data_IF_159329530332
#
_entry.id   IF_159329530332
#
_cell.length_a   1.000
_cell.length_b   1.000
_cell.length_c   1.000
_cell.angle_alpha   90.00
_cell.angle_beta   90.00
_cell.angle_gamma   90.00
#
_symmetry.space_group_name_H-M   'P 1'
#
loop_
_entity.id
_entity.type
_entity.pdbx_description
1 polymer ?
#
# COMPACT_ATOMS: atom_id res chain seq x y z
N UNK A 1 -95.76 45.16 -16.25
CA UNK A 1 -95.21 46.45 -16.48
C UNK A 1 -93.76 46.65 -16.32
N UNK A 2 -92.67 46.59 -16.96
CA UNK A 2 -92.84 47.02 -18.60
C UNK A 2 -91.45 46.57 -19.31
N UNK A 3 -91.73 45.41 -20.56
CA UNK A 3 -90.83 44.71 -20.90
C UNK A 3 -90.39 45.36 -22.18
N UNK A 4 -88.87 45.96 -22.26
CA UNK A 4 -87.89 46.92 -22.93
C UNK A 4 -87.55 45.93 -24.56
N UNK A 5 -87.76 46.55 -25.50
CA UNK A 5 -88.05 45.48 -27.23
C UNK A 5 -86.23 45.20 -27.71
N UNK A 6 -86.38 44.74 -28.55
CA UNK A 6 -85.34 44.09 -29.53
C UNK A 6 -84.47 45.06 -29.75
N UNK A 7 -83.25 44.44 -30.39
CA UNK A 7 -82.59 45.37 -31.74
C UNK A 7 -81.63 44.00 -32.04
N UNK A 8 -82.54 43.44 -33.09
CA UNK A 8 -81.63 42.59 -34.12
C UNK A 8 -80.60 42.88 -34.50
N UNK A 9 -79.13 42.35 -34.83
CA UNK A 9 -78.22 42.60 -35.86
C UNK A 9 -78.69 42.17 -37.04
N UNK A 10 -78.12 43.04 -37.70
CA UNK A 10 -78.00 42.97 -39.24
C UNK A 10 -77.89 41.75 -39.72
N UNK A 11 -77.91 40.91 -40.70
CA UNK A 11 -77.00 39.88 -41.55
C UNK A 11 -76.53 40.61 -43.05
N UNK A 12 -75.21 40.55 -42.88
CA UNK A 12 -74.48 41.42 -43.86
C UNK A 12 -74.26 39.87 -45.11
N UNK A 13 -74.11 39.31 -46.11
CA UNK A 13 -73.90 38.90 -47.02
C UNK A 13 -72.64 38.92 -47.24
N UNK A 14 -71.83 38.10 -46.61
CA UNK A 14 -70.39 37.76 -46.64
C UNK A 14 -70.15 36.81 -48.24
N UNK A 15 -69.78 37.82 -49.54
CA UNK A 15 -69.43 36.93 -50.36
C UNK A 15 -68.64 35.74 -49.94
N UNK A 16 -69.20 34.15 -50.34
CA UNK A 16 -67.85 33.31 -50.04
C UNK A 16 -67.40 32.95 -51.17
N UNK A 17 -65.60 33.46 -51.50
CA UNK A 17 -65.08 33.15 -52.75
C UNK A 17 -65.05 32.02 -52.47
N UNK A 18 -65.04 31.06 -53.20
CA UNK A 18 -64.84 29.16 -53.41
C UNK A 18 -63.46 29.13 -54.18
N UNK A 19 -62.61 30.12 -54.12
CA UNK A 19 -61.62 29.34 -54.54
C UNK A 19 -60.28 29.02 -53.86
N UNK A 20 -60.40 29.47 -52.77
CA UNK A 20 -59.08 28.49 -51.85
C UNK A 20 -59.41 27.06 -51.82
N UNK A 21 -59.90 26.06 -51.84
CA UNK A 21 -59.87 24.83 -51.86
C UNK A 21 -58.92 24.56 -53.13
N UNK A 22 -57.77 24.24 -53.12
CA UNK A 22 -56.83 23.04 -53.55
C UNK A 22 -54.92 23.75 -54.20
N UNK A 23 -54.69 23.53 -53.03
CA UNK A 23 -52.77 23.24 -52.66
C UNK A 23 -52.74 22.66 -51.78
N UNK A 24 -52.22 21.31 -51.99
CA UNK A 24 -51.93 20.50 -50.73
C UNK A 24 -50.84 20.91 -50.33
N UNK A 25 -50.08 21.74 -51.11
CA UNK A 25 -48.63 22.19 -50.11
C UNK A 25 -48.87 23.31 -49.41
N UNK A 26 -49.83 23.93 -50.01
CA UNK A 26 -50.07 25.61 -48.54
C UNK A 26 -50.87 24.64 -47.78
N UNK A 27 -51.68 23.39 -47.39
CA UNK A 27 -51.76 23.21 -45.71
C UNK A 27 -51.07 22.32 -45.67
N UNK A 28 -50.26 21.64 -46.44
CA UNK A 28 -48.81 20.87 -45.25
C UNK A 28 -47.59 22.34 -44.77
N UNK A 29 -47.62 23.15 -45.77
CA UNK A 29 -47.06 24.16 -45.11
C UNK A 29 -47.66 25.06 -43.46
N UNK A 30 -49.23 25.23 -44.04
CA UNK A 30 -49.74 25.50 -42.66
C UNK A 30 -49.50 24.78 -41.32
N UNK A 31 -49.61 23.36 -41.63
CA UNK A 31 -49.43 22.16 -40.79
C UNK A 31 -47.97 22.16 -39.86
N UNK A 32 -46.89 22.46 -41.10
CA UNK A 32 -45.60 22.41 -40.59
C UNK A 32 -45.30 23.96 -40.07
N UNK A 33 -46.05 24.75 -40.48
CA UNK A 33 -45.60 26.02 -39.02
C UNK A 33 -46.91 26.12 -37.99
N UNK A 34 -47.25 25.24 -38.33
CA UNK A 34 -48.52 25.28 -36.84
C UNK A 34 -47.16 24.16 -36.04
N UNK A 35 -46.74 23.28 -36.14
CA UNK A 35 -45.92 21.89 -35.72
C UNK A 35 -44.48 22.97 -35.03
N UNK A 36 -44.25 24.03 -35.78
CA UNK A 36 -42.62 24.52 -35.27
C UNK A 36 -43.37 25.51 -34.71
N UNK A 37 -44.52 26.23 -34.25
CA UNK A 37 -45.30 27.17 -33.74
C UNK A 37 -44.84 26.34 -31.84
N UNK A 38 -45.84 25.46 -32.51
CA UNK A 38 -45.84 24.71 -30.99
C UNK A 38 -44.30 24.31 -30.17
N UNK A 39 -43.47 23.35 -31.18
CA UNK A 39 -42.46 23.35 -30.75
C UNK A 39 -41.66 24.20 -30.34
N UNK A 40 -41.63 25.81 -30.84
CA UNK A 40 -41.94 26.93 -30.56
C UNK A 40 -41.62 27.58 -28.97
N UNK A 41 -43.33 27.52 -28.65
CA UNK A 41 -44.11 27.26 -27.39
C UNK A 41 -43.88 26.44 -26.64
N UNK A 42 -43.36 25.37 -26.70
CA UNK A 42 -42.60 24.02 -25.83
C UNK A 42 -41.31 24.58 -25.52
N UNK A 43 -40.51 24.57 -26.47
CA UNK A 43 -39.47 25.34 -26.01
C UNK A 43 -39.05 25.92 -25.09
N UNK A 44 -39.76 27.78 -25.01
CA UNK A 44 -39.70 28.58 -24.23
C UNK A 44 -40.21 28.19 -22.80
N UNK A 45 -41.28 27.55 -23.43
CA UNK A 45 -41.81 27.22 -21.87
C UNK A 45 -40.89 26.13 -20.81
N UNK A 46 -40.31 25.14 -21.51
CA UNK A 46 -39.02 24.26 -20.96
C UNK A 46 -37.79 24.89 -20.42
N UNK A 47 -37.52 26.26 -21.39
CA UNK A 47 -36.63 27.35 -20.66
C UNK A 47 -36.69 27.92 -19.65
N UNK A 48 -38.01 28.76 -19.35
CA UNK A 48 -38.78 29.45 -17.90
C UNK A 48 -38.84 28.50 -17.02
N UNK A 49 -38.69 26.94 -17.25
CA UNK A 49 -39.30 26.00 -16.18
C UNK A 49 -38.02 25.56 -16.43
N UNK A 50 -36.46 25.65 -16.69
CA UNK A 50 -35.04 25.65 -16.41
C UNK A 50 -34.90 26.64 -15.57
N UNK A 51 -34.62 27.80 -15.72
CA UNK A 51 -34.59 29.16 -15.30
C UNK A 51 -35.31 29.49 -13.84
N UNK A 52 -36.57 28.65 -13.61
CA UNK A 52 -36.84 28.85 -12.62
C UNK A 52 -37.22 27.90 -11.68
N UNK A 53 -36.50 26.26 -11.97
CA UNK A 53 -36.41 25.52 -11.22
C UNK A 53 -35.29 25.46 -10.59
N UNK A 54 -34.25 25.75 -11.01
CA UNK A 54 -32.75 25.71 -10.87
C UNK A 54 -32.20 27.05 -10.55
N UNK A 55 -32.04 27.66 -9.97
CA UNK A 55 -31.77 28.53 -9.59
C UNK A 55 -29.80 28.65 -9.57
N UNK A 56 -29.12 29.19 -10.15
CA UNK A 56 -27.90 29.05 -10.21
C UNK A 56 -27.09 29.54 -8.91
N UNK A 57 -26.62 28.15 -8.57
CA UNK A 57 -25.58 27.93 -7.56
C UNK A 57 -24.17 28.08 -6.95
N UNK A 58 -23.67 28.94 -6.80
CA UNK A 58 -22.43 28.89 -6.62
C UNK A 58 -21.29 28.34 -5.79
N UNK A 59 -22.14 27.30 -5.07
CA UNK A 59 -21.22 26.56 -4.39
C UNK A 59 -21.64 25.04 -5.72
N UNK A 60 -22.88 25.05 -5.93
CA UNK A 60 -22.89 23.38 -7.04
C UNK A 60 -21.82 24.02 -7.61
N UNK A 61 -21.83 24.87 -8.81
CA UNK A 61 -20.83 25.57 -9.65
C UNK A 61 -19.20 24.64 -9.10
N UNK A 62 -18.90 25.04 -7.60
CA UNK A 62 -17.60 25.22 -7.49
C UNK A 62 -17.27 23.97 -7.19
N UNK A 63 -18.00 23.18 -6.91
CA UNK A 63 -18.12 21.81 -6.39
C UNK A 63 -18.03 20.48 -7.67
N UNK A 64 -18.84 21.36 -8.41
CA UNK A 64 -19.17 20.91 -10.31
C UNK A 64 -17.82 20.90 -10.93
N UNK A 65 -17.01 22.39 -11.00
CA UNK A 65 -16.15 22.64 -11.55
C UNK A 65 -14.70 21.95 -10.66
N UNK A 66 -14.66 21.77 -9.40
CA UNK A 66 -14.02 21.12 -8.59
C UNK A 66 -13.76 19.75 -8.77
N UNK A 67 -14.59 18.94 -9.16
CA UNK A 67 -14.67 17.08 -9.21
C UNK A 67 -14.88 17.33 -10.74
N UNK A 68 -14.87 17.94 -11.92
CA UNK A 68 -14.39 18.24 -12.96
C UNK A 68 -12.96 18.23 -13.52
N UNK A 69 -11.92 19.09 -12.50
CA UNK A 69 -10.57 19.56 -12.33
C UNK A 69 -10.10 18.36 -11.87
N UNK A 70 -10.37 17.36 -10.73
CA UNK A 70 -9.96 16.35 -10.43
C UNK A 70 -10.33 15.10 -11.13
N UNK A 71 -10.77 14.87 -12.22
CA UNK A 71 -10.87 14.12 -13.18
C UNK A 71 -10.10 14.27 -14.27
N UNK A 72 -10.12 15.43 -14.79
CA UNK A 72 -9.12 15.81 -15.59
C UNK A 72 -7.77 15.34 -15.81
N UNK A 73 -7.72 15.67 -14.37
CA UNK A 73 -5.90 15.94 -14.14
C UNK A 73 -6.21 14.25 -13.59
N UNK A 74 -6.85 13.73 -13.23
CA UNK A 74 -6.64 12.03 -12.73
C UNK A 74 -5.33 11.51 -13.27
N UNK A 75 -5.30 10.75 -14.20
CA UNK A 75 -3.93 10.61 -15.39
C UNK A 75 -2.59 11.60 -14.85
N UNK A 76 -2.52 12.83 -14.75
CA UNK A 76 -1.83 13.66 -14.47
C UNK A 76 -1.04 13.45 -13.22
N UNK A 77 -2.12 13.23 -12.06
CA UNK A 77 -1.43 12.98 -10.77
C UNK A 77 -1.09 11.42 -10.52
N UNK A 78 -2.35 10.53 -11.04
CA UNK A 78 -2.06 9.44 -10.58
C UNK A 78 -1.18 8.63 -11.55
N UNK A 79 -0.33 9.53 -12.36
CA UNK A 79 0.78 8.88 -13.34
C UNK A 79 -0.19 7.93 -14.59
N UNK A 80 0.61 7.41 -15.38
CA UNK A 80 0.29 6.05 -16.20
C UNK A 80 -0.09 4.83 -15.92
N UNK A 81 0.85 4.23 -14.49
CA UNK A 81 1.20 3.47 -13.72
C UNK A 81 2.38 2.97 -13.91
N UNK A 82 2.74 2.05 -13.03
CA UNK A 82 4.11 1.53 -12.86
C UNK A 82 5.34 1.28 -13.53
N UNK A 83 5.90 2.40 -13.84
CA UNK A 83 7.19 1.84 -15.74
C UNK A 83 8.21 0.83 -15.14
N UNK A 84 8.62 1.48 -13.92
CA UNK A 84 9.52 0.55 -13.31
C UNK A 84 9.93 0.71 -11.73
N UNK A 85 10.80 -0.56 -11.58
CA UNK A 85 11.21 -0.46 -9.88
C UNK A 85 12.13 -0.30 -9.51
N UNK A 86 13.40 0.70 -9.83
CA UNK A 86 14.47 1.05 -10.21
C UNK A 86 14.36 1.75 -9.07
N UNK A 87 13.75 2.40 -8.10
CA UNK A 87 14.08 3.09 -6.45
C UNK A 87 13.96 1.88 -5.77
N UNK A 88 13.34 0.50 -6.14
CA UNK A 88 13.92 -0.08 -5.14
C UNK A 88 15.39 -1.47 -4.95
N UNK A 89 15.49 -1.62 -4.44
CA UNK A 89 17.07 -2.53 -4.30
C UNK A 89 16.24 -3.86 -4.99
N UNK A 90 17.24 -4.24 -6.01
CA UNK A 90 16.58 -5.54 -7.24
C UNK A 90 17.27 -6.57 -6.73
N UNK A 91 17.36 -7.46 -6.33
CA UNK A 91 17.52 -8.88 -5.71
C UNK A 91 17.93 -9.99 -7.36
N UNK A 92 17.02 -9.95 -8.37
CA UNK A 92 16.92 -10.53 -9.09
C UNK A 92 15.73 -9.97 -10.17
N UNK A 93 15.57 -10.59 -11.41
CA UNK A 93 14.28 -10.71 -12.03
C UNK A 93 12.93 -10.71 -11.15
N UNK A 94 12.43 -9.33 -11.13
CA UNK A 94 11.18 -9.18 -10.45
C UNK A 94 11.01 -9.38 -9.05
N UNK A 95 12.48 -9.75 -8.53
CA UNK A 95 12.26 -9.70 -7.48
C UNK A 95 13.02 -8.33 -6.56
N UNK A 96 12.29 -7.43 -5.43
CA UNK A 96 12.34 -6.21 -5.16
C UNK A 96 12.60 -6.44 -3.53
N UNK A 97 13.71 -5.01 -2.73
CA UNK A 97 13.85 -5.18 -1.59
C UNK A 97 12.21 -4.04 -1.48
N UNK A 98 11.40 -4.48 -0.61
CA UNK A 98 10.08 -3.81 0.22
C UNK A 98 11.11 -2.68 0.85
N UNK A 99 11.34 -3.28 1.91
CA UNK A 99 11.87 -2.55 3.25
C UNK A 99 13.03 -3.22 3.75
N UNK A 100 14.38 -2.12 4.28
CA UNK A 100 15.49 -2.65 4.59
C UNK A 100 15.90 -2.94 2.98
N UNK A 101 17.34 -3.55 3.56
CA UNK A 101 17.71 -4.58 3.98
C UNK A 101 18.00 -3.47 5.62
N UNK A 102 17.79 -3.76 6.53
CA UNK A 102 18.46 -3.42 7.86
C UNK A 102 19.63 -4.11 8.47
N UNK A 103 20.72 -3.48 9.10
CA UNK A 103 21.21 -3.76 10.20
C UNK A 103 21.72 -2.97 11.35
N UNK A 104 21.43 -3.76 12.36
CA UNK A 104 21.56 -2.73 14.25
C UNK A 104 21.63 -4.08 14.80
N UNK A 105 22.14 -3.05 15.90
CA UNK A 105 22.47 -3.90 17.19
C UNK A 105 21.18 -3.79 18.41
N UNK A 106 21.11 -4.23 18.76
CA UNK A 106 19.39 -4.40 19.54
C UNK A 106 20.47 -3.70 20.93
N UNK A 107 21.01 -5.02 21.88
CA UNK A 107 21.31 -5.03 22.92
C UNK A 107 22.76 -5.44 22.67
N UNK A 108 23.51 -4.63 23.56
CA UNK A 108 24.87 -5.47 23.77
C UNK A 108 25.55 -4.40 25.50
N UNK A 109 26.28 -5.69 25.98
CA UNK A 109 26.24 -5.09 27.48
C UNK A 109 27.15 -6.37 28.04
N UNK A 110 27.77 -5.94 29.24
CA UNK A 110 28.60 -6.57 30.00
C UNK A 110 27.52 -7.26 31.24
N UNK A 111 27.60 -8.40 32.01
CA UNK A 111 26.78 -8.72 32.68
C UNK A 111 26.13 -8.01 33.69
N UNK A 112 27.20 -7.07 34.03
CA UNK A 112 27.03 -6.12 35.22
C UNK A 112 26.80 -4.20 33.94
N UNK A 113 26.26 -4.38 32.83
CA UNK A 113 26.09 -3.27 32.31
C UNK A 113 24.80 -3.01 32.59
N UNK A 114 24.83 -1.60 32.63
CA UNK A 114 23.25 -0.73 32.64
C UNK A 114 22.63 -0.21 31.79
N UNK A 115 23.03 -0.95 30.38
CA UNK A 115 22.10 -0.63 29.33
C UNK A 115 20.81 -1.23 28.97
N UNK A 116 19.76 -0.59 28.89
CA UNK A 116 18.54 -0.66 28.96
C UNK A 116 18.25 -1.30 27.27
N UNK A 117 17.69 -2.35 27.38
CA UNK A 117 16.83 -2.97 26.01
C UNK A 117 15.78 -2.80 25.83
N UNK A 118 15.08 -2.34 24.02
CA UNK A 118 13.95 -2.10 23.84
C UNK A 118 12.99 -3.17 23.70
N UNK A 119 11.62 -3.19 24.38
CA UNK A 119 10.50 -3.62 24.46
C UNK A 119 10.23 -3.98 23.38
N UNK A 120 10.39 -3.76 22.37
CA UNK A 120 9.84 -3.09 20.66
C UNK A 120 10.72 -4.66 19.95
N UNK A 121 11.52 -4.52 20.51
CA UNK A 121 12.86 -5.29 19.85
C UNK A 121 12.39 -6.80 20.42
N UNK A 122 12.15 -6.98 21.25
CA UNK A 122 11.60 -8.80 21.68
C UNK A 122 10.22 -8.94 21.99
N UNK A 123 9.09 -8.08 21.74
CA UNK A 123 8.11 -8.12 21.41
C UNK A 123 7.45 -7.68 20.10
N UNK A 124 7.12 -6.45 19.94
CA UNK A 124 6.75 -6.00 18.40
C UNK A 124 7.40 -6.15 17.13
N UNK A 125 8.22 -6.21 17.26
CA UNK A 125 9.52 -6.33 16.11
C UNK A 125 9.10 -7.87 15.09
N UNK A 126 9.22 -7.98 13.96
CA UNK A 126 8.92 -9.13 13.26
C UNK A 126 10.10 -10.29 13.28
N UNK A 127 11.57 -9.14 13.89
CA UNK A 127 12.58 -10.04 14.30
C UNK A 127 12.38 -10.92 15.58
N UNK A 128 11.42 -10.26 16.66
CA UNK A 128 11.09 -10.91 18.07
C UNK A 128 10.55 -12.65 17.54
N UNK A 129 9.78 -13.03 16.22
CA UNK A 129 9.30 -14.16 16.32
C UNK A 129 9.73 -15.15 16.72
N UNK A 130 10.88 -15.50 15.94
CA UNK A 130 12.44 -16.20 16.14
C UNK A 130 12.47 -16.34 17.85
N UNK A 131 12.93 -15.42 18.31
CA UNK A 131 13.11 -15.27 19.45
C UNK A 131 12.00 -15.91 20.28
N UNK A 132 10.76 -15.70 19.91
CA UNK A 132 9.71 -16.12 21.10
C UNK A 132 9.45 -17.91 20.97
N UNK A 133 9.60 -18.21 19.23
CA UNK A 133 9.86 -19.21 18.97
C UNK A 133 10.47 -20.17 19.79
N UNK A 134 11.54 -19.79 19.70
CA UNK A 134 13.09 -20.52 20.26
C UNK A 134 12.72 -20.48 22.16
N UNK A 135 12.21 -19.41 22.63
CA UNK A 135 12.02 -19.34 24.52
C UNK A 135 10.82 -20.27 24.55
N UNK A 136 9.63 -20.55 24.09
CA UNK A 136 8.59 -21.13 24.11
C UNK A 136 8.62 -22.51 23.91
N UNK A 137 9.80 -22.87 22.46
CA UNK A 137 10.30 -24.22 22.23
C UNK A 137 11.21 -25.12 23.35
N UNK A 138 11.93 -24.38 24.25
CA UNK A 138 12.90 -24.40 24.93
C UNK A 138 12.67 -24.30 26.80
N UNK A 139 11.02 -23.55 26.50
CA UNK A 139 10.57 -23.26 28.10
C UNK A 139 11.44 -22.45 29.11
N UNK A 140 11.99 -21.61 28.33
CA UNK A 140 12.70 -20.72 29.31
C UNK A 140 12.21 -19.82 30.43
N UNK A 141 12.61 -19.63 31.52
CA UNK A 141 11.61 -18.66 32.28
C UNK A 141 12.55 -17.86 32.55
N UNK A 142 13.75 -17.35 31.72
CA UNK A 142 13.84 -16.07 31.85
C UNK A 142 13.50 -14.98 30.83
N UNK A 143 12.85 -15.67 30.05
CA UNK A 143 12.16 -14.78 28.85
C UNK A 143 10.45 -14.56 29.79
N UNK A 144 10.45 -12.94 30.02
CA UNK A 144 9.29 -12.70 30.51
C UNK A 144 7.89 -12.63 29.95
N UNK A 145 6.85 -13.17 30.17
CA UNK A 145 5.88 -13.88 30.23
C UNK A 145 5.05 -12.76 28.87
N UNK A 146 5.07 -11.47 29.49
CA UNK A 146 4.37 -10.81 28.50
C UNK A 146 5.29 -10.49 27.31
N UNK A 147 6.36 -10.88 26.98
CA UNK A 147 7.21 -11.03 25.39
C UNK A 147 6.72 -12.19 24.73
N UNK A 148 5.75 -13.17 25.09
CA UNK A 148 5.54 -14.21 25.25
C UNK A 148 4.06 -13.98 24.93
N UNK A 149 3.21 -13.10 24.83
CA UNK A 149 1.99 -12.45 25.28
C UNK A 149 0.86 -13.09 25.93
N UNK A 150 1.32 -13.96 27.29
CA UNK A 150 1.00 -14.30 28.17
C UNK A 150 0.45 -13.67 28.87
N UNK A 151 0.90 -12.56 29.44
CA UNK A 151 1.07 -11.39 30.10
C UNK A 151 0.70 -9.80 29.28
N UNK A 152 0.50 -8.78 30.47
CA UNK A 152 0.56 -7.16 29.76
C UNK A 152 2.05 -7.04 29.91
N UNK A 153 2.73 -6.28 29.17
CA UNK A 153 3.99 -5.62 29.88
C UNK A 153 4.02 -4.35 30.36
N UNK A 154 4.28 -4.28 31.19
CA UNK A 154 4.60 -2.84 32.51
C UNK A 154 4.87 -1.52 31.45
N UNK A 155 6.06 -1.89 30.97
CA UNK A 155 6.10 -0.81 29.93
C UNK A 155 5.15 -0.74 28.44
N UNK A 156 5.75 0.94 28.34
CA UNK A 156 4.84 0.93 26.68
C UNK A 156 5.10 0.89 25.40
N UNK A 157 4.81 0.21 24.57
CA UNK A 157 5.29 -0.44 22.98
C UNK A 157 6.36 0.47 22.97
N UNK A 158 7.20 1.36 23.18
CA UNK A 158 8.25 2.69 22.99
C UNK A 158 9.27 2.21 24.27
N UNK A 159 8.36 1.98 25.16
CA UNK A 159 9.40 1.33 26.39
C UNK A 159 10.96 0.68 26.48
N UNK A 160 11.39 0.76 27.62
CA UNK A 160 12.93 -0.15 27.65
C UNK A 160 12.39 -0.79 29.18
N UNK A 161 13.33 -2.22 28.92
CA UNK A 161 13.47 -3.32 30.15
C UNK A 161 14.57 -3.15 30.64
N UNK A 162 14.69 -3.69 31.83
CA UNK A 162 16.02 -3.91 32.79
C UNK A 162 17.43 -4.96 31.66
N UNK A 163 18.48 -4.54 32.23
CA UNK A 163 19.75 -5.00 31.71
C UNK A 163 19.88 -6.18 32.05
N UNK A 164 19.88 -6.05 33.26
CA UNK A 164 20.31 -7.69 33.72
C UNK A 164 19.09 -8.83 33.13
N UNK A 165 17.62 -8.60 33.05
CA UNK A 165 16.68 -9.18 32.27
C UNK A 165 16.75 -9.38 31.06
N UNK A 166 17.63 -8.61 29.85
CA UNK A 166 17.68 -8.29 28.90
C UNK A 166 18.83 -9.37 28.65
N UNK A 167 20.04 -9.52 29.44
CA UNK A 167 21.39 -10.40 29.57
C UNK A 167 21.19 -11.76 29.37
N UNK A 168 20.04 -11.75 30.71
CA UNK A 168 19.86 -13.19 31.25
C UNK A 168 19.15 -13.87 30.33
N UNK A 169 17.85 -13.29 29.63
CA UNK A 169 16.74 -13.77 28.61
C UNK A 169 17.64 -14.26 27.29
N UNK A 170 19.06 -13.23 26.78
CA UNK A 170 19.84 -13.34 25.61
C UNK A 170 20.89 -14.83 25.87
N UNK A 171 21.53 -14.83 27.00
CA UNK A 171 21.95 -15.68 27.44
C UNK A 171 21.56 -17.32 27.51
N UNK A 172 20.32 -17.10 28.49
CA UNK A 172 19.37 -18.73 27.79
C UNK A 172 19.00 -19.13 27.03
N UNK A 173 18.69 -18.43 25.68
CA UNK A 173 18.64 -18.74 24.29
C UNK A 173 20.02 -19.13 23.86
N UNK A 174 20.29 -18.58 23.96
CA UNK A 174 22.17 -19.05 23.76
C UNK A 174 22.75 -20.48 24.59
N UNK A 175 22.28 -20.40 25.73
CA UNK A 175 22.52 -22.19 26.66
C UNK A 175 21.85 -22.82 26.44
N UNK A 176 20.29 -22.56 25.84
CA UNK A 176 19.68 -24.09 25.57
C UNK A 176 19.69 -24.29 24.28
N UNK A 177 20.07 -23.48 23.27
CA UNK A 177 20.76 -23.48 22.00
C UNK A 177 21.87 -24.86 21.72
N UNK A 178 22.89 -24.56 23.09
CA UNK A 178 23.99 -25.00 23.20
C UNK A 178 23.57 -26.54 24.07
N UNK A 179 23.24 -26.72 24.65
CA UNK A 179 22.79 -27.95 25.28
C UNK A 179 21.85 -28.56 24.42
N UNK A 180 20.91 -27.88 23.80
CA UNK A 180 20.23 -29.29 22.76
C UNK A 180 21.44 -29.93 21.96
N UNK A 181 22.32 -28.65 21.64
CA UNK A 181 23.10 -29.53 20.37
C UNK A 181 24.24 -30.17 21.03
N UNK A 182 24.65 -30.43 22.04
CA UNK A 182 25.56 -31.56 23.04
C UNK A 182 24.41 -32.76 22.95
N UNK A 183 23.39 -32.41 23.70
CA UNK A 183 22.40 -34.06 23.88
C UNK A 183 22.32 -34.21 22.48
N UNK A 184 21.69 -33.71 21.45
CA UNK A 184 21.70 -34.45 20.41
C UNK A 184 23.03 -34.93 19.72
N UNK A 185 24.09 -34.65 19.61
CA UNK A 185 25.25 -34.62 18.97
C UNK A 185 25.97 -36.34 19.90
N UNK A 186 25.67 -36.08 21.21
CA UNK A 186 25.73 -37.47 22.25
C UNK A 186 24.86 -38.69 21.53
N UNK A 187 23.25 -38.05 21.28
CA UNK A 187 22.77 -39.20 20.94
C UNK A 187 22.98 -39.76 19.54
N UNK A 188 23.33 -39.17 18.53
CA UNK A 188 23.46 -39.14 17.24
C UNK A 188 24.79 -39.79 17.09
N UNK A 189 24.78 -41.37 16.68
CA UNK A 189 26.32 -42.19 16.06
C UNK A 189 26.58 -41.98 14.74
N UNK A 190 25.70 -40.49 14.15
CA UNK A 190 26.36 -40.03 12.79
C UNK A 190 27.07 -39.32 12.95
N UNK A 191 28.75 -39.05 12.13
CA UNK A 191 29.42 -37.94 12.68
C UNK A 191 28.79 -37.08 11.03
N UNK A 192 28.19 -35.89 11.17
CA UNK A 192 27.96 -34.72 10.42
C UNK A 192 26.77 -34.32 10.19
N UNK A 193 25.70 -35.05 10.78
CA UNK A 193 24.38 -33.91 10.75
C UNK A 193 24.44 -32.83 11.66
N UNK A 194 23.75 -31.79 10.48
CA UNK A 194 23.59 -30.75 11.48
C UNK A 194 22.65 -30.36 12.87
N UNK A 195 23.53 -30.24 13.69
CA UNK A 195 22.97 -30.21 15.13
C UNK A 195 21.83 -28.54 15.13
N UNK A 196 20.74 -28.60 14.63
CA UNK A 196 20.12 -27.48 14.22
C UNK A 196 18.60 -27.66 14.68
N UNK A 197 17.78 -26.64 14.84
CA UNK A 197 16.65 -26.72 16.05
C UNK A 197 15.91 -25.85 14.64
N UNK A 198 15.12 -26.62 14.29
CA UNK A 198 13.85 -25.94 13.51
C UNK A 198 12.36 -26.01 13.40
N UNK A 199 12.07 -24.47 13.68
CA UNK A 199 11.09 -24.57 14.16
C UNK A 199 9.68 -23.79 13.14
N UNK A 200 8.58 -24.85 12.58
CA UNK A 200 7.57 -23.69 12.54
C UNK A 200 6.32 -23.05 13.13
N UNK A 201 6.20 -21.61 13.01
CA UNK A 201 5.61 -20.85 14.04
C UNK A 201 4.04 -21.08 12.70
N UNK A 202 3.53 -20.47 13.47
CA UNK A 202 2.16 -19.77 12.80
C UNK A 202 1.66 -18.74 13.69
N UNK A 203 1.41 -17.45 12.93
CA UNK A 203 1.23 -16.34 13.53
C UNK A 203 -0.38 -15.77 12.86
N UNK A 204 -1.22 -14.77 13.78
CA UNK A 204 -2.07 -13.81 13.15
C UNK A 204 -1.87 -12.77 13.55
N UNK A 205 -1.35 -11.89 12.56
CA UNK A 205 -1.06 -10.60 12.58
C UNK A 205 -1.86 -9.27 12.48
N UNK A 206 -2.39 -8.55 13.36
CA UNK A 206 -3.04 -7.31 13.72
C UNK A 206 -2.64 -6.44 13.40
N UNK A 207 -2.27 -5.53 12.26
CA UNK A 207 -1.41 -4.34 12.46
C UNK A 207 -2.34 -2.99 11.38
N UNK A 208 -3.08 -3.36 10.65
CA UNK A 208 -3.96 -2.51 10.10
C UNK A 208 -5.56 -2.08 10.55
N UNK A 209 -6.13 -1.21 10.38
CA UNK A 209 -7.36 -0.81 10.70
C UNK A 209 -8.03 -2.29 10.31
N UNK A 210 -8.46 -2.44 9.03
CA UNK A 210 -9.28 -3.34 8.28
C UNK A 210 -9.24 -5.18 9.10
N UNK A 211 -7.96 -5.83 9.78
CA UNK A 211 -7.74 -6.43 10.48
C UNK A 211 -9.04 -6.40 11.74
N UNK A 212 -9.02 -5.36 12.30
CA UNK A 212 -9.98 -5.46 13.53
C UNK A 212 -11.44 -5.02 13.19
N UNK A 213 -11.64 -4.38 12.06
CA UNK A 213 -12.78 -4.79 11.49
C UNK A 213 -13.94 -6.04 11.26
N UNK A 214 -12.96 -6.56 10.35
CA UNK A 214 -13.29 -7.72 9.85
C UNK A 214 -12.04 -9.13 9.80
N UNK A 215 -11.70 -9.44 11.07
CA UNK A 215 -10.63 -10.72 10.93
C UNK A 215 -10.50 -11.75 10.51
N UNK A 216 -12.10 -12.08 10.43
CA UNK A 216 -12.45 -13.68 9.85
C UNK A 216 -12.01 -13.52 8.60
N UNK A 217 -12.43 -12.25 7.61
CA UNK A 217 -12.36 -12.54 6.32
C UNK A 217 -10.31 -11.84 5.60
N UNK A 218 -9.98 -10.74 6.23
CA UNK A 218 -9.09 -10.24 6.22
C UNK A 218 -7.37 -10.53 6.86
N UNK A 219 -7.44 -11.50 8.05
CA UNK A 219 -6.35 -11.45 8.93
C UNK A 219 -6.75 -13.11 8.16
N UNK A 220 -5.23 -13.39 7.49
CA UNK A 220 -4.67 -14.85 7.02
C UNK A 220 -3.43 -15.38 8.31
N UNK A 221 -3.48 -16.47 8.20
CA UNK A 221 -2.19 -17.04 9.19
C UNK A 221 -1.32 -16.74 8.33
N UNK A 222 -0.31 -16.09 9.20
CA UNK A 222 1.47 -16.20 8.69
C UNK A 222 2.24 -17.61 9.38
N UNK A 223 2.91 -17.89 8.38
CA UNK A 223 3.97 -19.26 8.34
C UNK A 223 5.11 -18.74 8.56
N UNK A 224 6.01 -18.93 9.47
CA UNK A 224 7.49 -18.56 9.71
C UNK A 224 7.62 -19.78 9.95
N UNK A 225 9.75 -20.20 9.23
CA UNK A 225 10.38 -20.98 8.98
C UNK A 225 11.49 -21.03 10.05
N UNK A 226 11.70 -20.97 10.95
CA UNK A 226 12.93 -20.81 12.08
C UNK A 226 14.07 -21.60 11.82
N UNK A 227 15.34 -21.11 11.77
CA UNK A 227 16.69 -22.28 12.82
C UNK A 227 17.46 -21.35 13.60
N UNK A 228 17.45 -22.22 14.74
CA UNK A 228 18.97 -21.63 15.77
C UNK A 228 19.81 -22.92 15.48
N UNK A 229 21.18 -22.57 14.88
CA UNK A 229 22.36 -22.64 14.87
C UNK A 229 23.63 -22.19 15.85
N UNK A 230 24.14 -22.91 16.46
CA UNK A 230 24.64 -22.46 17.23
C UNK A 230 26.49 -22.83 16.26
N UNK A 231 27.42 -22.54 16.86
CA UNK A 231 28.96 -22.55 16.57
C UNK A 231 30.11 -22.20 17.03
N UNK A 232 30.87 -22.38 17.30
CA UNK A 232 32.19 -22.39 18.17
C UNK A 232 33.42 -21.74 17.15
N UNK A 233 33.07 -21.92 15.79
CA UNK A 233 34.38 -22.17 14.80
C UNK A 233 33.93 -21.33 13.51
N UNK A 234 34.96 -20.90 12.84
CA UNK A 234 34.73 -20.04 11.97
C UNK A 234 33.91 -21.04 10.34
N UNK A 235 34.05 -21.93 10.31
CA UNK A 235 33.65 -23.08 9.17
C UNK A 235 32.05 -23.02 8.96
N UNK A 236 31.61 -22.12 8.09
CA UNK A 236 30.11 -22.26 7.21
C UNK A 236 30.01 -23.02 6.38
N UNK A 237 30.68 -23.89 6.01
CA UNK A 237 30.61 -24.75 4.86
C UNK A 237 30.73 -26.12 5.15
N UNK A 238 30.67 -26.78 6.63
CA UNK A 238 31.01 -28.38 6.23
C UNK A 238 29.74 -29.43 6.60
N UNK A 239 28.76 -28.49 7.18
CA UNK A 239 27.49 -29.69 8.15
C UNK A 239 26.25 -29.28 8.14
N UNK A 240 26.23 -27.38 8.58
CA UNK A 240 25.12 -26.66 9.35
C UNK A 240 24.73 -25.71 8.67
N UNK A 241 24.56 -25.45 7.30
CA UNK A 241 24.47 -24.70 6.66
C UNK A 241 22.98 -23.62 7.18
N UNK A 242 23.33 -22.25 7.72
CA UNK A 242 22.08 -21.49 8.05
C UNK A 242 21.20 -21.29 6.80
N UNK A 243 19.82 -21.35 6.64
CA UNK A 243 18.54 -21.23 5.55
C UNK A 243 19.29 -19.84 5.24
N UNK A 244 19.35 -18.59 5.51
CA UNK A 244 19.48 -17.60 4.86
C UNK A 244 21.14 -17.43 4.48
N UNK A 245 21.69 -18.41 4.24
CA UNK A 245 22.65 -18.43 4.00
C UNK A 245 22.82 -18.64 2.18
N UNK A 246 21.64 -19.09 1.80
CA UNK A 246 21.27 -19.71 0.07
C UNK A 246 20.11 -18.34 -0.65
N UNK A 247 19.96 -17.33 0.95
CA UNK A 247 18.91 -16.41 0.13
C UNK A 247 19.16 -15.58 -0.21
N UNK A 248 18.91 -14.78 -1.69
CA UNK A 248 18.81 -14.21 -2.56
C UNK A 248 19.08 -12.58 -1.85
N UNK A 249 18.91 -12.28 -0.94
CA UNK A 249 19.09 -10.90 0.07
C UNK A 249 20.29 -10.70 0.82
N UNK A 250 20.99 -11.87 1.18
CA UNK A 250 22.08 -11.79 1.92
C UNK A 250 23.26 -10.65 1.81
N UNK A 251 22.95 -10.14 0.41
CA UNK A 251 24.30 -9.59 -0.45
C UNK A 251 23.51 -7.72 -0.27
N UNK A 252 24.35 -7.65 0.86
CA UNK A 252 23.01 -6.27 0.83
C UNK A 252 24.31 -5.24 0.15
N UNK A 253 25.66 -5.35 -0.97
CA UNK A 253 25.86 -4.87 -1.99
C UNK A 253 25.00 -4.71 -3.19
N UNK A 254 24.17 -5.66 -3.37
CA UNK A 254 23.19 -5.88 -3.91
C UNK A 254 21.62 -5.21 -4.02
N UNK A 255 21.29 -5.57 -2.77
CA UNK A 255 20.31 -5.39 -1.99
C UNK A 255 19.75 -4.02 -1.14
N UNK A 256 20.61 -3.10 -0.85
CA UNK A 256 20.64 -1.59 -0.87
C UNK A 256 20.47 -0.91 -2.41
N UNK A 257 19.40 0.24 -1.87
CA UNK A 257 19.99 1.40 -3.08
C UNK A 257 21.19 1.85 -3.07
N UNK A 258 21.44 2.31 -4.64
CA UNK A 258 22.97 2.39 -5.22
C UNK A 258 23.74 3.80 -4.38
N UNK A 259 22.94 5.00 -3.70
CA UNK A 259 22.90 5.71 -3.03
C UNK A 259 23.33 5.55 -1.71
N UNK A 260 23.28 4.42 -1.05
CA UNK A 260 23.14 4.05 0.82
C UNK A 260 24.34 2.86 1.00
N UNK A 261 26.01 4.06 1.05
CA UNK A 261 27.18 3.52 1.09
C UNK A 261 26.86 2.72 2.43
N UNK A 262 26.10 3.59 3.76
CA UNK A 262 25.84 2.60 5.03
C UNK A 262 25.63 1.28 4.86
N UNK A 263 24.63 1.24 3.78
CA UNK A 263 23.86 -0.09 3.56
C UNK A 263 24.63 -1.31 3.11
N UNK A 264 25.18 -0.88 1.88
CA UNK A 264 26.42 -1.80 1.14
C UNK A 264 27.26 -1.70 2.07
N UNK A 265 28.17 -1.23 2.78
CA UNK A 265 29.52 -1.25 3.01
C UNK A 265 29.02 -2.70 4.29
N UNK A 266 27.52 -2.74 4.58
CA UNK A 266 27.72 -4.91 4.92
C UNK A 266 28.20 -5.52 4.18
N UNK A 267 28.31 -6.01 2.59
CA UNK A 267 28.16 -6.73 2.07
C UNK A 267 27.65 -7.81 2.11
N UNK A 268 28.04 -8.55 2.45
CA UNK A 268 27.38 -10.15 2.44
C UNK A 268 27.29 -10.30 4.21
N UNK A 269 25.81 -10.85 4.43
CA UNK A 269 25.74 -10.83 6.01
C UNK A 269 26.68 -11.95 6.48
N UNK A 270 27.14 -12.85 6.27
CA UNK A 270 27.34 -13.86 6.69
C UNK A 270 29.18 -13.54 7.05
N UNK A 271 29.48 -12.50 6.31
CA UNK A 271 30.96 -12.26 6.47
C UNK A 271 31.13 -10.96 7.82
N UNK A 272 29.58 -10.50 6.87
CA UNK A 272 29.77 -9.27 8.82
C UNK A 272 29.40 -9.76 9.54
N UNK A 273 28.72 -10.74 10.02
CA UNK A 273 28.89 -11.46 10.99
C UNK A 273 30.23 -12.08 11.97
N UNK A 274 30.99 -12.61 10.85
CA UNK A 274 31.97 -13.24 11.25
C UNK A 274 32.82 -12.29 11.51
N UNK A 275 33.10 -11.01 10.67
CA UNK A 275 34.35 -10.14 11.02
C UNK A 275 33.51 -9.44 12.56
N UNK A 276 32.43 -9.38 12.92
CA UNK A 276 31.61 -8.99 14.07
C UNK A 276 32.44 -10.59 15.11
N UNK A 277 32.51 -11.33 14.99
CA UNK A 277 32.69 -12.22 15.74
C UNK A 277 34.17 -12.80 15.51
N UNK A 278 35.06 -12.15 14.79
CA UNK A 278 36.71 -12.01 14.97
C UNK A 278 36.82 -10.91 15.76
N UNK A 279 36.01 -9.66 15.75
CA UNK A 279 36.60 -8.42 16.62
C UNK A 279 36.21 -8.68 17.98
N UNK A 280 35.10 -9.55 18.59
CA UNK A 280 35.35 -10.42 19.47
C UNK A 280 35.98 -11.18 20.21
N UNK A 281 36.32 -11.78 19.43
CA UNK A 281 38.06 -13.00 19.87
C UNK A 281 38.94 -12.52 20.22
N UNK A 282 39.49 -11.53 19.48
CA UNK A 282 40.67 -10.69 19.37
C UNK A 282 40.54 -9.53 20.74
N UNK A 283 39.22 -9.29 20.65
CA UNK A 283 38.93 -8.18 22.34
C UNK A 283 39.00 -9.39 23.52
N UNK A 284 38.56 -10.42 23.86
CA UNK A 284 38.53 -11.45 24.64
C UNK A 284 39.37 -12.06 24.05
N UNK A 285 40.57 -12.69 24.18
CA UNK A 285 41.63 -13.57 23.77
C UNK A 285 42.05 -14.81 24.94
N UNK A 286 41.65 -14.67 26.00
CA UNK A 286 41.62 -15.69 26.71
C UNK A 286 39.84 -16.59 27.54
N UNK A 287 39.39 -15.85 26.76
CA UNK A 287 37.45 -16.52 26.84
C UNK A 287 37.35 -16.95 25.96
N UNK A 288 35.85 -17.74 25.93
CA UNK A 288 35.41 -18.07 25.36
C UNK A 288 34.47 -17.81 24.28
N UNK A 289 34.40 -17.65 22.98
CA UNK A 289 33.45 -16.47 22.07
C UNK A 289 32.46 -17.70 21.30
N UNK A 290 30.89 -17.76 21.62
CA UNK A 290 30.15 -18.30 20.93
C UNK A 290 29.56 -17.72 20.19
N UNK A 291 28.99 -18.30 18.87
CA UNK A 291 28.09 -17.58 18.15
C UNK A 291 26.62 -18.27 17.84
N UNK A 292 25.92 -17.77 18.25
CA UNK A 292 23.96 -18.30 18.07
C UNK A 292 23.41 -17.84 17.01
N UNK A 293 22.95 -18.17 16.22
CA UNK A 293 22.28 -17.56 14.21
C UNK A 293 20.75 -18.00 14.93
N UNK A 294 20.25 -17.16 14.66
CA UNK A 294 18.45 -17.35 14.63
C UNK A 294 18.23 -16.95 13.19
N UNK A 295 18.01 -17.37 12.53
CA UNK A 295 16.80 -17.03 11.36
C UNK A 295 15.44 -17.73 11.25
N UNK A 296 14.72 -16.88 10.69
CA UNK A 296 13.43 -16.57 10.00
C UNK A 296 13.22 -16.28 8.85
N UNK A 297 12.19 -17.53 8.06
CA UNK A 297 11.85 -17.17 6.80
C UNK A 297 10.71 -17.23 6.57
N UNK A 298 9.64 -16.09 6.16
CA UNK A 298 8.25 -16.02 6.17
C UNK A 298 8.18 -16.52 4.91
N UNK A 299 6.79 -17.88 4.96
CA UNK A 299 6.36 -18.31 3.63
C UNK A 299 6.25 -17.07 2.53
N UNK A 300 5.88 -17.46 1.48
CA UNK A 300 5.29 -16.22 0.73
C UNK A 300 4.49 -15.97 0.56
N UNK A 301 3.71 -14.87 0.95
CA UNK A 301 2.02 -14.85 0.74
C UNK A 301 1.87 -14.19 -0.29
N UNK A 302 0.76 -14.35 -1.34
CA UNK A 302 0.15 -13.98 -2.32
C UNK A 302 -0.44 -12.77 -2.08
N UNK A 303 -0.80 -11.76 -2.49
CA UNK A 303 -1.76 -11.03 -2.65
C UNK A 303 -2.71 -11.22 -3.86
N UNK A 304 -3.89 -11.72 -3.45
CA UNK A 304 -4.79 -12.32 -4.74
C UNK A 304 -6.00 -11.58 -5.06
N UNK A 305 -5.85 -9.83 -4.58
CA UNK A 305 -6.28 -9.16 -4.80
C UNK A 305 -6.68 -8.61 -6.06
N UNK A 306 -5.86 -8.65 -7.32
CA UNK A 306 -5.50 -7.74 -8.46
C UNK A 306 -5.29 -9.14 -9.51
N UNK A 307 -5.17 -8.21 -10.54
CA UNK A 307 -4.53 -9.21 -11.66
C UNK A 307 -2.87 -9.11 -12.22
N UNK A 308 -2.23 -8.23 -10.97
CA UNK A 308 -1.22 -8.73 -11.29
C UNK A 308 -0.32 -9.15 -10.39
N UNK A 309 0.89 -10.38 -10.76
CA UNK A 309 1.30 -11.00 -9.14
C UNK A 309 2.38 -10.47 -8.53
N UNK A 310 1.55 -10.55 -7.12
CA UNK A 310 2.17 -9.47 -6.46
C UNK A 310 2.71 -10.81 -5.05
N UNK A 311 3.27 -10.98 -4.60
CA UNK A 311 3.71 -11.44 -3.54
C UNK A 311 4.87 -11.13 -2.68
N UNK A 312 5.00 -11.41 -1.09
CA UNK A 312 5.85 -11.03 -0.15
C UNK A 312 6.25 -12.15 0.44
N UNK A 313 7.28 -11.96 0.72
CA UNK A 313 8.07 -12.24 2.29
C UNK A 313 9.26 -12.15 2.90
N UNK A 314 9.18 -12.03 4.24
CA UNK A 314 9.94 -11.19 5.02
C UNK A 314 10.80 -11.81 5.85
N UNK A 315 12.20 -11.66 5.78
CA UNK A 315 13.33 -12.48 6.23
C UNK A 315 14.48 -11.70 7.33
N UNK A 316 14.97 -12.67 8.11
CA UNK A 316 14.93 -11.91 9.35
C UNK A 316 16.35 -12.96 10.07
N UNK A 317 17.59 -12.11 10.48
CA UNK A 317 18.80 -13.35 11.13
C UNK A 317 18.69 -12.58 12.66
N UNK A 318 18.75 -13.06 13.45
CA UNK A 318 19.86 -12.36 15.01
C UNK A 318 20.72 -13.46 14.91
N UNK A 319 21.84 -12.56 15.06
CA UNK A 319 23.37 -13.02 15.45
C UNK A 319 23.43 -12.27 17.21
N UNK A 320 23.45 -13.25 18.09
CA UNK A 320 24.17 -13.32 19.18
C UNK A 320 25.18 -13.83 19.74
N UNK A 321 26.02 -12.81 19.43
CA UNK A 321 27.79 -13.17 19.81
C UNK A 321 27.85 -13.01 21.87
N UNK A 322 28.24 -14.24 22.37
CA UNK A 322 28.09 -14.38 23.97
C UNK A 322 29.81 -14.63 24.11
N UNK A 323 29.94 -13.81 25.26
CA UNK A 323 31.77 -14.23 25.53
C UNK A 323 31.49 -14.73 26.96
N UNK A 324 31.96 -15.94 27.72
CA UNK A 324 32.47 -16.83 28.76
C UNK A 324 33.71 -16.73 29.20
N UNK A 325 33.18 -16.52 30.18
CA UNK A 325 34.83 -16.96 31.28
C UNK A 325 34.76 -18.13 31.62
N UNK A 326 35.29 -19.29 31.27
CA UNK A 326 35.63 -20.76 32.24
C UNK A 326 36.58 -20.85 33.06
N UNK A 327 36.30 -21.44 34.38
CA UNK A 327 37.15 -21.60 35.19
C UNK A 327 37.68 -23.24 34.83
N UNK A 328 38.99 -23.06 34.90
CA UNK A 328 39.73 -24.37 34.70
C UNK A 328 39.87 -25.73 35.76
N UNK A 329 39.10 -25.09 37.02
CA UNK A 329 39.05 -25.80 37.51
C UNK A 329 37.68 -26.61 38.40
N UNK A 330 36.66 -25.85 37.64
CA UNK A 330 35.05 -26.28 37.92
C UNK A 330 34.82 -26.83 36.71
N UNK A 331 35.21 -26.25 35.62
CA UNK A 331 34.57 -26.68 34.39
C UNK A 331 33.31 -25.68 33.94
N UNK A 332 33.45 -24.84 35.17
CA UNK A 332 32.38 -24.21 34.78
C UNK A 332 31.95 -22.88 34.18
N UNK A 333 31.69 -22.19 33.06
CA UNK A 333 31.63 -21.21 32.66
C UNK A 333 30.57 -20.22 32.71
N UNK A 334 31.00 -19.13 33.18
CA UNK A 334 29.86 -17.68 33.03
C UNK A 334 30.07 -16.96 31.87
N UNK A 335 28.67 -16.46 31.98
CA UNK A 335 28.74 -15.06 30.50
C UNK A 335 28.94 -13.72 31.15
N UNK A 336 29.78 -13.46 30.61
CA UNK A 336 30.05 -12.08 31.11
C UNK A 336 29.84 -11.15 30.06
N UNK A 337 29.65 -11.08 29.23
CA UNK A 337 29.29 -10.33 27.71
C UNK A 337 28.03 -11.08 26.90
N UNK A 338 27.66 -10.40 26.43
CA UNK A 338 26.37 -10.36 25.19
C UNK A 338 26.08 -9.14 24.01
N UNK A 339 25.89 -9.69 22.99
CA UNK A 339 25.51 -8.88 21.68
C UNK A 339 25.04 -9.20 20.85
N UNK A 340 23.25 -8.53 21.18
CA UNK A 340 22.24 -8.95 20.01
C UNK A 340 22.45 -8.08 18.85
N UNK A 341 23.03 -8.51 17.51
CA UNK A 341 22.67 -8.01 16.00
C UNK A 341 22.01 -8.18 15.47
N UNK A 342 21.13 -7.53 14.48
CA UNK A 342 19.95 -7.97 13.84
C UNK A 342 19.86 -7.46 12.29
N UNK A 343 19.68 -8.15 11.25
CA UNK A 343 19.10 -8.01 9.96
C UNK A 343 18.23 -8.41 9.58
N UNK A 344 17.36 -7.66 9.09
CA UNK A 344 16.07 -7.16 8.24
C UNK A 344 15.84 -7.38 7.07
N UNK A 345 15.11 -8.08 6.11
CA UNK A 345 14.55 -7.57 5.02
C UNK A 345 12.94 -7.88 4.85
N UNK A 346 12.61 -7.52 3.64
CA UNK A 346 11.33 -8.09 3.26
C UNK A 346 11.63 -7.81 1.52
N UNK A 347 11.50 -8.63 1.03
CA UNK A 347 11.30 -8.74 -0.29
C UNK A 347 9.81 -9.36 -1.25
N UNK A 348 9.82 -8.13 -1.97
CA UNK A 348 8.44 -8.49 -3.00
C UNK A 348 8.78 -9.05 -4.26
N UNK A 349 7.95 -10.27 -4.96
CA UNK A 349 8.35 -10.21 -6.17
C UNK A 349 7.08 -9.56 -6.96
N UNK A 350 7.23 -9.16 -7.85
CA UNK A 350 6.39 -8.19 -8.94
C UNK A 350 5.75 -8.18 -10.57
N UNK A 351 5.11 -8.27 -11.07
CA UNK A 351 4.72 -8.77 -12.56
C UNK A 351 4.33 -7.17 -12.92
N UNK A 352 4.12 -6.29 -11.79
CA UNK A 352 3.15 -5.14 -12.02
C UNK A 352 3.38 -3.78 -12.99
N UNK A 353 5.10 -4.01 -13.05
CA UNK A 353 5.44 -3.23 -14.14
C UNK A 353 5.94 -3.68 -15.39
N UNK A 354 5.68 -4.88 -15.77
CA UNK A 354 5.36 -5.78 -17.50
C UNK A 354 3.65 -5.25 -17.58
N UNK A 355 2.61 -4.83 -16.95
CA UNK A 355 1.59 -4.06 -17.39
C UNK A 355 1.56 -2.79 -17.42
N UNK A 356 2.25 -2.49 -17.19
CA UNK A 356 2.36 -0.57 -17.69
C UNK A 356 1.97 -0.44 -18.96
N UNK A 357 2.11 -0.96 -19.79
CA UNK A 357 1.26 -1.03 -21.44
C UNK A 357 0.20 -0.95 -21.17
N UNK A 358 -0.41 -1.78 -20.93
CA UNK A 358 -2.02 -2.30 -20.51
C UNK A 358 -2.48 -1.86 -19.71
N UNK A 359 -2.14 -0.87 -18.66
CA UNK A 359 -2.79 0.04 -17.31
C UNK A 359 -2.17 1.22 -18.38
N UNK A 360 -1.52 2.20 -18.85
CA UNK A 360 -1.47 3.31 -19.77
C UNK A 360 -2.49 3.47 -20.50
N UNK A 361 -2.49 2.35 -21.56
CA UNK A 361 -3.63 2.40 -22.47
C UNK A 361 -5.16 2.45 -22.11
N UNK A 362 -5.52 1.70 -21.17
CA UNK A 362 -6.75 1.99 -20.10
C UNK A 362 -6.73 3.19 -19.81
N UNK A 363 -6.04 3.49 -18.98
CA UNK A 363 -5.83 5.01 -18.86
C UNK A 363 -6.40 5.90 -19.60
N UNK A 364 -5.46 5.70 -20.54
CA UNK A 364 -5.43 6.59 -22.18
C UNK A 364 -6.49 7.01 -22.56
N UNK A 365 -7.40 5.57 -22.71
CA UNK A 365 -8.66 5.27 -23.61
C UNK A 365 -9.64 5.82 -22.07
N UNK A 366 -9.56 5.93 -21.09
CA UNK A 366 -10.99 6.47 -20.59
C UNK A 366 -10.90 7.81 -20.14
N UNK A 367 -9.62 8.47 -19.82
CA UNK A 367 -9.52 9.85 -20.00
C UNK A 367 -9.47 10.52 -21.57
N UNK A 368 -8.99 9.90 -22.40
CA UNK A 368 -9.29 10.34 -23.76
C UNK A 368 -11.44 10.14 -23.92
N UNK A 369 -11.74 9.32 -23.93
CA UNK A 369 -13.17 9.61 -23.47
C UNK A 369 -13.65 10.40 -22.98
N UNK A 370 -13.13 10.51 -21.58
CA UNK A 370 -13.72 11.57 -20.81
C UNK A 370 -13.46 13.18 -21.39
N UNK A 371 -12.74 13.80 -21.98
CA UNK A 371 -12.13 14.94 -22.50
C UNK A 371 -13.19 14.74 -23.67
N UNK A 372 -13.19 13.84 -24.80
CA UNK A 372 -14.33 14.21 -25.55
C UNK A 372 -15.51 14.60 -25.64
N UNK A 373 -15.84 13.35 -24.31
CA UNK A 373 -17.52 13.85 -24.00
C UNK A 373 -17.76 15.39 -23.32
N UNK A 374 -16.85 15.76 -22.62
CA UNK A 374 -16.83 16.85 -21.88
C UNK A 374 -16.55 17.90 -23.24
N UNK A 375 -15.76 17.98 -23.98
CA UNK A 375 -15.93 19.05 -25.44
C UNK A 375 -17.04 18.73 -25.89
N UNK A 376 -17.73 17.67 -26.11
CA UNK A 376 -19.01 17.32 -27.04
C UNK A 376 -20.48 18.05 -25.83
N UNK A 377 -20.22 18.05 -24.87
CA UNK A 377 -20.96 18.54 -23.84
C UNK A 377 -21.22 19.83 -23.77
N UNK A 378 -20.07 20.81 -23.57
CA UNK A 378 -19.81 21.91 -23.86
C UNK A 378 -20.24 22.38 -25.40
N UNK A 379 -19.74 21.74 -25.92
CA UNK A 379 -20.10 22.71 -27.88
C UNK A 379 -21.64 22.21 -27.65
N UNK A 380 -22.06 21.41 -27.49
CA UNK A 380 -23.72 21.24 -27.13
C UNK A 380 -24.24 22.46 -26.60
N UNK A 381 -23.93 22.50 -25.30
CA UNK A 381 -24.36 23.58 -24.60
C UNK A 381 -24.31 24.94 -25.15
N UNK A 382 -22.93 25.18 -25.94
CA UNK A 382 -22.30 26.43 -26.94
C UNK A 382 -23.47 26.31 -28.01
N UNK A 383 -23.74 25.63 -28.71
CA UNK A 383 -25.26 25.39 -30.16
C UNK A 383 -26.58 25.64 -29.39
N UNK A 384 -26.38 25.13 -28.10
CA UNK A 384 -28.37 25.48 -27.54
C UNK A 384 -28.29 26.74 -27.53
N UNK A 385 -27.74 27.26 -26.49
CA UNK A 385 -27.62 28.64 -26.30
C UNK A 385 -27.52 29.67 -27.24
N UNK A 386 -26.73 29.34 -28.20
CA UNK A 386 -26.64 30.31 -29.75
C UNK A 386 -27.27 30.52 -30.35
N UNK A 387 -28.51 29.45 -29.96
CA UNK A 387 -30.19 29.47 -31.35
C UNK A 387 -30.84 29.82 -30.55
N UNK A 388 -31.19 30.43 -29.34
CA UNK A 388 -31.90 30.47 -28.32
C UNK A 388 -31.94 32.38 -29.18
N UNK A 389 -33.43 32.78 -29.38
CA UNK A 389 -33.71 33.87 -29.96
C UNK A 389 -33.12 35.36 -28.99
N UNK A 390 -32.36 34.91 -27.91
CA UNK A 390 -32.27 35.93 -26.53
C UNK A 390 -30.86 36.02 -26.99
N UNK A 391 -30.05 35.39 -27.71
CA UNK A 391 -28.42 35.02 -27.72
C UNK A 391 -27.85 35.01 -29.46
N UNK A 392 -29.02 34.43 -30.19
CA UNK A 392 -28.93 34.76 -31.58
C UNK A 392 -27.92 35.55 -31.91
N UNK A 393 -27.98 36.14 -31.56
CA UNK A 393 -27.51 38.09 -32.44
C UNK A 393 -26.51 38.49 -31.25
N UNK A 394 -26.29 38.19 -30.21
CA UNK A 394 -25.57 38.77 -29.33
C UNK A 394 -23.82 37.88 -30.19
N UNK A 395 -23.29 38.97 -29.60
CA UNK A 395 -21.75 38.59 -29.40
C UNK A 395 -20.94 37.32 -28.91
N UNK A 396 -20.34 36.84 -29.16
CA UNK A 396 -19.61 35.30 -29.49
C UNK A 396 -19.02 35.43 -27.52
N UNK A 397 -18.50 36.55 -26.90
CA UNK A 397 -18.32 36.54 -25.73
C UNK A 397 -19.40 35.97 -24.61
N UNK A 398 -20.60 36.54 -25.24
CA UNK A 398 -22.11 36.17 -24.45
C UNK A 398 -22.94 34.99 -24.68
N UNK A 399 -22.30 34.80 -26.00
CA UNK A 399 -22.81 33.43 -25.99
C UNK A 399 -22.03 32.17 -25.21
N UNK A 400 -20.40 32.68 -25.23
CA UNK A 400 -19.70 31.65 -24.35
C UNK A 400 -19.99 31.52 -23.09
N UNK A 401 -20.45 32.73 -22.51
CA UNK A 401 -20.79 32.79 -21.03
C UNK A 401 -22.38 32.23 -20.27
N UNK A 402 -22.93 31.99 -21.31
CA UNK A 402 -24.20 31.67 -21.65
C UNK A 402 -23.86 30.21 -21.05
N UNK A 403 -23.20 29.73 -22.49
CA UNK A 403 -23.08 28.05 -22.57
C UNK A 403 -21.98 27.76 -21.03
N UNK A 404 -21.59 28.27 -20.65
CA UNK A 404 -20.34 28.04 -19.41
C UNK A 404 -21.72 27.51 -18.65
N UNK A 405 -22.60 28.55 -18.46
CA UNK A 405 -23.50 29.15 -17.25
C UNK A 405 -24.81 27.79 -17.17
N UNK A 406 -25.22 27.08 -18.60
CA UNK A 406 -25.48 26.11 -18.83
C UNK A 406 -24.83 25.00 -18.66
N UNK A 407 -23.32 24.79 -19.17
CA UNK A 407 -22.79 23.53 -18.88
C UNK A 407 -22.62 23.48 -17.02
N UNK A 408 -22.40 24.42 -16.25
CA UNK A 408 -22.02 24.47 -14.72
C UNK A 408 -23.30 24.01 -14.17
N UNK A 409 -25.02 23.97 -14.78
CA UNK A 409 -25.61 23.41 -13.87
C UNK A 409 -26.14 22.30 -13.90
N UNK A 410 -25.46 21.57 -15.42
CA UNK A 410 -25.62 20.08 -15.59
C UNK A 410 -24.78 19.29 -14.61
N UNK A 411 -25.31 18.36 -13.75
CA UNK A 411 -24.99 17.27 -12.66
C UNK A 411 -23.60 16.58 -13.19
N UNK A 412 -22.42 16.60 -12.35
CA UNK A 412 -21.36 16.17 -12.41
C UNK A 412 -21.86 14.36 -12.62
N UNK A 413 -22.27 13.43 -12.15
CA UNK A 413 -22.69 12.20 -11.64
C UNK A 413 -23.05 11.87 -13.41
N UNK A 414 -24.43 12.73 -14.01
CA UNK A 414 -24.51 12.93 -15.44
C UNK A 414 -23.22 12.44 -16.51
N UNK A 415 -22.58 13.45 -16.33
CA UNK A 415 -21.34 13.08 -17.19
C UNK A 415 -20.59 12.01 -16.84
N UNK A 416 -20.30 11.88 -15.21
CA UNK A 416 -19.26 10.78 -15.01
C UNK A 416 -19.69 9.27 -15.30
N UNK A 417 -21.19 9.18 -14.87
CA UNK A 417 -21.64 7.89 -14.63
C UNK A 417 -22.80 7.59 -15.64
N UNK A 418 -22.61 8.81 -16.51
CA UNK A 418 -24.00 8.24 -17.89
C UNK A 418 -23.15 7.39 -19.01
N UNK A 419 -21.63 6.50 -19.02
CA UNK A 419 -21.02 6.11 -19.66
C UNK A 419 -20.39 4.83 -18.87
N UNK A 420 -20.94 3.31 -19.04
CA UNK A 420 -19.55 3.00 -18.07
C UNK A 420 -18.34 3.24 -18.52
N UNK A 421 -17.79 2.98 -19.67
CA UNK A 421 -16.48 2.80 -20.59
C UNK A 421 -15.18 3.27 -19.72
N UNK A 422 -15.12 4.69 -19.22
CA UNK A 422 -14.25 5.23 -18.63
C UNK A 422 -14.29 4.79 -16.93
N UNK A 423 -15.23 3.77 -16.61
CA UNK A 423 -14.98 3.38 -14.61
C UNK A 423 -14.82 2.10 -15.48
N UNK A 424 -15.17 1.02 -16.08
CA UNK A 424 -14.47 0.12 -16.84
C UNK A 424 -13.32 -0.16 -17.00
N UNK A 425 -12.61 0.77 -17.69
CA UNK A 425 -11.02 1.14 -17.74
C UNK A 425 -10.39 1.34 -16.83
N UNK A 426 -10.57 2.20 -15.78
CA UNK A 426 -10.08 2.82 -14.59
C UNK A 426 -10.09 1.54 -13.46
N UNK A 427 -11.38 1.15 -13.56
CA UNK A 427 -11.39 -0.15 -12.87
C UNK A 427 -10.67 -1.21 -13.36
N UNK A 428 -10.36 -1.38 -14.34
CA UNK A 428 -9.85 -2.83 -14.82
C UNK A 428 -8.09 -2.35 -14.34
N UNK A 429 -7.70 -0.98 -14.95
CA UNK A 429 -6.27 -0.51 -14.62
C UNK A 429 -6.08 -0.60 -13.43
N UNK A 430 -7.07 -0.26 -11.90
CA UNK A 430 -6.72 -0.15 -10.85
C UNK A 430 -6.69 -1.89 -10.05
N UNK A 431 -7.83 -2.71 -10.59
CA UNK A 431 -7.41 -4.08 -10.11
C UNK A 431 -6.40 -4.39 -10.77
N UNK A 432 -5.55 -3.98 -11.56
CA UNK A 432 -3.99 -4.55 -11.89
C UNK A 432 -3.45 -3.62 -10.98
N UNK A 433 -2.83 -2.62 -10.44
CA UNK A 433 -2.05 -2.02 -9.94
C UNK A 433 -2.36 -2.08 -8.62
N UNK A 434 -3.63 -1.83 -8.03
CA UNK A 434 -3.77 -1.70 -6.33
C UNK A 434 -3.11 -2.86 -5.96
N UNK A 435 -2.35 -4.39 -6.35
CA UNK A 435 -1.85 -5.32 -5.01
C UNK A 435 -0.74 -4.27 -4.90
N UNK A 436 0.31 -3.81 -5.40
CA UNK A 436 1.24 -3.02 -5.26
C UNK A 436 1.00 -2.28 -5.12
N UNK A 437 0.76 -0.86 -4.88
CA UNK A 437 0.39 0.32 -4.67
C UNK A 437 0.10 0.49 -3.42
N UNK A 438 -0.88 -0.83 -3.06
CA UNK A 438 -1.40 -0.73 -1.40
C UNK A 438 0.01 -1.33 -0.38
N UNK A 439 0.48 -2.15 -1.23
CA UNK A 439 1.70 -2.66 -0.27
C UNK A 439 2.93 -1.65 -0.34
N UNK A 440 3.10 -1.00 -0.80
CA UNK A 440 4.01 0.62 -1.14
C UNK A 440 3.23 1.43 -0.34
N UNK A 441 2.30 1.80 -0.42
CA UNK A 441 1.61 2.50 0.52
C UNK A 441 1.85 2.50 2.27
N UNK A 442 1.75 0.51 2.45
CA UNK A 442 1.57 0.31 3.69
C UNK A 442 3.26 -0.08 4.04
N UNK A 443 3.86 0.17 3.15
CA UNK A 443 5.16 0.26 3.25
C UNK A 443 6.09 1.46 3.99
N UNK A 444 5.59 2.42 3.49
CA UNK A 444 5.77 3.77 4.18
C UNK A 444 5.54 3.97 5.64
N UNK A 445 4.22 2.79 6.44
CA UNK A 445 4.72 2.78 7.62
C UNK A 445 5.44 2.02 8.52
N UNK A 446 6.28 1.38 7.95
CA UNK A 446 7.25 0.67 8.48
C UNK A 446 8.31 1.03 9.20
N UNK A 447 8.24 0.62 10.39
CA UNK A 447 9.09 1.06 11.21
C UNK A 447 10.28 0.11 11.69
N UNK A 448 12.04 0.29 11.41
CA UNK A 448 12.51 -0.67 11.93
C UNK A 448 12.71 0.05 13.92
N UNK A 449 13.04 -0.95 14.91
CA UNK A 449 13.24 -0.47 16.12
C UNK A 449 11.54 0.28 16.58
N UNK A 450 10.00 0.04 15.97
CA UNK A 450 9.40 0.98 16.67
C UNK A 450 9.05 2.08 16.49
N UNK A 451 10.10 3.02 15.81
CA UNK A 451 10.26 4.45 15.97
C UNK A 451 9.36 4.98 14.09
N UNK A 452 8.30 5.60 13.98
CA UNK A 452 7.63 6.29 12.68
C UNK A 452 8.63 7.75 12.84
N UNK A 453 9.29 7.59 12.03
CA UNK A 453 9.58 9.28 11.53
C UNK A 453 9.09 9.49 10.13
N UNK A 454 7.95 10.54 10.18
CA UNK A 454 6.77 10.59 9.40
C UNK A 454 7.48 11.36 8.48
N UNK A 455 7.21 11.62 7.44
CA UNK A 455 8.38 12.87 6.24
C UNK A 455 7.15 12.88 5.21
N UNK A 456 6.62 14.17 5.62
CA UNK A 456 5.30 14.41 4.83
C UNK A 456 5.34 14.91 3.48
N UNK A 457 6.04 15.50 2.89
CA UNK A 457 6.69 15.91 1.57
C UNK A 457 6.84 14.48 1.17
N UNK A 458 7.20 13.52 1.70
CA UNK A 458 7.62 11.80 0.78
C UNK A 458 6.21 11.38 0.66
N UNK A 459 5.17 11.07 2.20
CA UNK A 459 4.26 10.63 2.47
C UNK A 459 3.21 11.27 0.95
N UNK A 460 3.12 12.40 0.86
CA UNK A 460 2.38 13.30 -0.02
C UNK A 460 2.26 13.02 -1.53
N UNK A 461 3.97 13.02 -2.04
CA UNK A 461 3.96 11.94 -2.90
C UNK A 461 4.09 10.65 -3.32
N UNK A 462 3.73 10.06 -2.41
CA UNK A 462 3.82 8.47 -2.55
C UNK A 462 2.00 8.36 -2.57
N UNK A 463 1.28 9.28 -2.02
CA UNK A 463 -0.20 9.09 -2.28
C UNK A 463 -1.05 9.96 -3.44
N UNK A 464 0.12 10.55 -3.59
CA UNK A 464 -0.31 11.33 -5.06
C UNK A 464 0.02 10.40 -6.55
N UNK A 465 1.06 9.11 -6.27
CA UNK A 465 0.81 8.35 -7.51
C UNK A 465 0.25 7.06 -7.04
#
# INVERSE_FOLDING_TARGET
MALKPNTLPKHEPGVFDFDDLQNPRRERLRLQHRIDREHRKRRVLCTKVYDNLLPFSWVRFAATFATYLLLCTNVARTGLGIKDLQAYGVHELDHFSLYGPWNYTVFTSARNGTKLAPVWSYKYSATSISWRAFAMFFELPEFPDCFLYRSVCAEPPGGTFDSLTAFQMIDAVAEASKNYRSNVVETSSRPGFPSEVVLRTQSRFYDRFHHYIAPQMLVFPVWRTHQACMRTTFAFVAAARPFFCDDIWINYNRSCIATDDVCRSVGLIWVHILRRLLTYQLQYPDKTVDLTLLSSHEDIQHNNGGFSHMSRRKLDVASIVRVRECSNVTGACETIFVDDSRYENAVFASSAAEWYNIVAVLRMCGQSYFYVRLIVLFYGCYKARSREDKYRDAGTFRKVYAAWSLFARIPSPSLVYGSPIPVVCYAVAHLIDAPLTYEIIAQHFSVAMGQYKFNGPVFFRLAAT
#
